data_IF_551998192357
#
_entry.id   IF_551998192357
#
_cell.length_a   1.000
_cell.length_b   1.000
_cell.length_c   1.000
_cell.angle_alpha   90.00
_cell.angle_beta   90.00
_cell.angle_gamma   90.00
#
_symmetry.space_group_name_H-M   'P 1'
#
loop_
_entity.id
_entity.type
_entity.pdbx_description
1 polymer ?
#
# COMPACT_ATOMS: atom_id res chain seq x y z
N UNK A 1 42.94 20.43 21.74
CA UNK A 1 43.00 18.33 21.45
C UNK A 1 42.58 17.78 22.40
N UNK A 2 41.19 17.58 22.93
CA UNK A 2 40.84 16.79 23.86
C UNK A 2 39.97 15.59 22.95
N UNK A 3 40.76 14.23 23.37
CA UNK A 3 40.33 12.83 22.77
C UNK A 3 39.18 12.39 23.14
N UNK A 4 37.67 12.90 23.23
CA UNK A 4 36.87 12.04 23.52
C UNK A 4 36.35 10.44 23.36
N UNK A 5 37.23 9.89 23.74
CA UNK A 5 37.46 8.58 23.52
C UNK A 5 35.90 8.03 24.40
N UNK A 6 34.64 7.78 24.07
CA UNK A 6 33.88 7.21 24.73
C UNK A 6 33.24 6.28 24.39
N UNK A 7 33.86 4.93 24.62
CA UNK A 7 33.18 3.78 24.33
C UNK A 7 31.50 3.54 24.37
N UNK A 8 31.07 3.61 23.38
CA UNK A 8 29.30 3.67 23.24
C UNK A 8 29.03 1.91 24.23
N UNK A 9 27.98 2.12 25.02
CA UNK A 9 27.61 0.77 25.80
C UNK A 9 27.68 -0.08 24.43
N UNK A 10 28.05 -1.73 24.52
CA UNK A 10 27.51 -2.61 23.68
C UNK A 10 26.13 -2.62 23.92
N UNK A 11 25.25 -3.21 22.93
CA UNK A 11 24.12 -3.59 22.48
C UNK A 11 24.02 -4.51 23.21
N UNK A 12 22.84 -4.52 24.01
CA UNK A 12 22.75 -6.07 25.24
C UNK A 12 20.69 -5.57 25.27
N UNK A 13 20.43 -7.01 25.13
CA UNK A 13 19.15 -7.30 25.35
C UNK A 13 18.94 -8.04 26.33
N UNK A 14 18.03 -7.70 27.05
CA UNK A 14 16.96 -7.92 28.09
C UNK A 14 15.81 -7.71 28.24
N UNK A 15 15.33 -8.99 29.38
CA UNK A 15 13.78 -9.31 29.31
C UNK A 15 12.85 -7.73 29.38
N UNK A 16 13.55 -6.98 30.58
CA UNK A 16 12.66 -6.00 30.91
C UNK A 16 12.42 -4.55 29.94
N UNK A 17 13.29 -4.39 28.82
CA UNK A 17 13.23 -3.90 27.94
C UNK A 17 11.83 -3.82 26.90
N UNK A 18 11.33 -2.90 26.08
CA UNK A 18 10.46 -2.74 25.28
C UNK A 18 10.77 -3.25 23.93
N UNK A 19 9.53 -4.10 23.43
CA UNK A 19 10.17 -4.05 21.88
C UNK A 19 10.44 -3.10 20.60
N UNK A 20 9.86 -1.97 20.95
CA UNK A 20 9.85 -0.47 20.62
C UNK A 20 11.67 -0.37 20.75
N UNK A 21 11.76 -0.27 21.78
CA UNK A 21 13.19 -0.27 22.17
C UNK A 21 14.29 -1.25 21.62
N UNK A 22 13.85 -2.33 21.84
CA UNK A 22 14.93 -3.41 20.67
C UNK A 22 15.02 -3.03 19.49
N UNK A 23 14.21 -2.53 18.84
CA UNK A 23 13.88 -2.76 17.59
C UNK A 23 14.96 -1.19 17.49
N UNK A 24 14.66 -0.89 17.79
CA UNK A 24 15.22 0.89 18.04
C UNK A 24 16.94 0.59 18.38
N UNK A 25 17.46 0.20 19.24
CA UNK A 25 18.77 -0.05 19.76
C UNK A 25 19.88 -0.89 18.71
N UNK A 26 19.23 -2.39 18.29
CA UNK A 26 19.78 -3.13 17.30
C UNK A 26 19.49 -2.21 15.77
N UNK A 27 18.93 -1.33 15.23
CA UNK A 27 19.12 -0.44 14.29
C UNK A 27 19.99 0.61 14.47
N UNK A 28 20.10 0.86 15.78
CA UNK A 28 21.59 2.24 15.76
C UNK A 28 22.46 1.45 15.69
N UNK A 29 22.92 0.26 16.72
CA UNK A 29 23.94 -0.35 16.64
C UNK A 29 24.02 -0.98 15.35
N UNK A 30 23.39 -1.89 14.55
CA UNK A 30 24.06 -3.00 13.72
C UNK A 30 23.60 -2.57 12.44
N UNK A 31 23.12 -1.20 12.18
CA UNK A 31 22.15 -0.65 10.95
C UNK A 31 21.44 -1.53 10.23
N UNK A 32 20.46 -2.58 10.72
CA UNK A 32 19.32 -3.25 10.36
C UNK A 32 18.58 -3.71 11.47
N UNK A 33 17.63 -3.75 10.55
CA UNK A 33 16.18 -4.47 11.49
C UNK A 33 15.97 -5.40 12.35
N UNK A 34 15.27 -5.71 13.07
CA UNK A 34 14.80 -6.86 13.61
C UNK A 34 13.20 -6.55 14.04
N UNK A 35 12.69 -8.10 13.43
CA UNK A 35 11.46 -8.39 13.31
C UNK A 35 11.04 -9.56 14.88
N UNK A 36 10.22 -9.03 15.64
CA UNK A 36 10.18 -9.74 16.67
C UNK A 36 8.71 -10.66 17.05
N UNK A 37 8.42 -11.51 16.53
CA UNK A 37 7.01 -12.33 16.89
C UNK A 37 6.80 -12.83 17.97
N UNK A 38 5.59 -13.19 18.47
CA UNK A 38 4.76 -13.38 19.70
C UNK A 38 4.36 -14.87 19.31
N UNK A 39 4.13 -16.21 20.17
CA UNK A 39 3.49 -17.41 20.10
C UNK A 39 4.24 -17.75 18.81
N UNK A 40 5.03 -18.13 19.16
CA UNK A 40 6.10 -19.45 18.19
C UNK A 40 6.56 -18.11 16.44
N UNK A 41 6.26 -17.30 16.29
CA UNK A 41 6.56 -16.64 14.89
C UNK A 41 5.20 -16.66 14.20
N UNK A 42 3.82 -16.56 14.88
CA UNK A 42 2.45 -16.67 14.08
C UNK A 42 1.90 -15.34 14.01
N UNK A 43 2.47 -14.62 14.93
CA UNK A 43 2.31 -12.55 15.13
C UNK A 43 3.17 -12.18 15.18
N UNK A 44 3.31 -10.84 14.80
CA UNK A 44 4.16 -9.69 15.27
C UNK A 44 3.73 -9.29 16.68
N UNK A 45 4.94 -9.01 17.56
CA UNK A 45 4.86 -8.50 18.89
C UNK A 45 4.21 -7.25 18.37
N UNK A 46 3.74 -6.38 19.73
CA UNK A 46 3.70 -4.99 19.80
C UNK A 46 4.82 -4.61 20.26
N UNK A 47 4.81 -3.10 19.62
CA UNK A 47 5.75 -2.15 19.67
C UNK A 47 5.88 -1.72 21.45
N UNK A 48 4.89 -1.20 21.98
CA UNK A 48 4.95 -0.81 23.87
C UNK A 48 4.92 -2.04 24.72
N UNK A 49 4.83 -3.50 24.15
CA UNK A 49 4.51 -4.76 25.57
C UNK A 49 6.63 -4.65 25.60
N UNK A 50 6.75 -5.27 26.56
CA UNK A 50 8.02 -5.39 27.07
C UNK A 50 7.93 -7.17 26.52
N UNK A 51 9.94 -7.53 26.30
CA UNK A 51 10.43 -8.61 26.20
C UNK A 51 9.69 -9.92 26.98
N UNK A 52 9.68 -9.57 28.53
CA UNK A 52 8.59 -10.32 28.92
C UNK A 52 7.61 -10.69 29.14
N UNK A 53 6.78 -10.12 28.77
CA UNK A 53 5.43 -10.14 28.17
C UNK A 53 4.90 -10.96 27.27
N UNK A 54 5.94 -10.93 26.21
CA UNK A 54 5.78 -11.67 24.75
C UNK A 54 6.69 -13.55 24.90
N UNK A 55 7.23 -13.47 26.09
CA UNK A 55 8.51 -14.46 25.92
C UNK A 55 7.44 -15.73 26.95
N UNK A 56 7.92 -17.16 26.67
CA UNK A 56 7.55 -18.25 27.30
C UNK A 56 7.37 -18.35 28.90
N UNK A 57 6.64 -18.55 29.38
CA UNK A 57 7.23 -18.48 30.83
C UNK A 57 7.95 -19.55 31.78
N UNK A 58 8.59 -20.63 30.90
CA UNK A 58 9.26 -21.64 30.70
C UNK A 58 10.87 -20.73 30.73
N UNK A 59 11.06 -19.93 29.85
CA UNK A 59 12.19 -19.13 29.19
C UNK A 59 12.38 -18.29 30.52
N UNK A 60 13.86 -18.52 31.41
CA UNK A 60 14.44 -17.03 32.16
C UNK A 60 15.56 -16.25 31.89
N UNK A 61 15.88 -16.61 30.43
CA UNK A 61 17.23 -15.74 30.52
C UNK A 61 17.14 -14.46 30.87
N UNK A 62 18.55 -13.72 31.08
CA UNK A 62 18.37 -12.43 31.77
C UNK A 62 18.94 -11.25 30.97
N UNK A 63 19.75 -11.63 29.77
CA UNK A 63 20.72 -11.07 29.06
C UNK A 63 21.22 -11.59 27.73
N UNK A 64 21.23 -11.05 26.88
CA UNK A 64 22.10 -11.37 25.29
C UNK A 64 22.42 -10.38 24.93
N UNK A 65 24.17 -9.94 24.44
CA UNK A 65 24.65 -9.43 23.48
C UNK A 65 25.33 -9.72 22.58
N UNK A 66 24.64 -9.99 21.11
CA UNK A 66 25.04 -10.14 20.29
C UNK A 66 26.55 -9.15 19.29
N UNK A 67 27.44 -10.11 19.10
CA UNK A 67 28.58 -9.29 18.74
C UNK A 67 28.19 -8.92 16.63
N UNK A 68 29.15 -7.97 16.27
CA UNK A 68 28.39 -7.89 14.58
C UNK A 68 29.30 -9.04 13.62
N UNK A 69 30.24 -10.04 14.58
CA UNK A 69 30.74 -11.43 13.95
C UNK A 69 29.72 -12.47 13.89
N UNK A 70 29.07 -12.06 14.96
CA UNK A 70 27.91 -13.46 15.31
C UNK A 70 26.47 -13.52 14.11
N UNK A 71 26.56 -14.93 13.56
CA UNK A 71 25.81 -15.82 12.67
C UNK A 71 23.96 -15.07 12.93
N UNK A 72 23.52 -14.99 11.95
CA UNK A 72 22.21 -14.45 12.06
C UNK A 72 20.94 -15.61 13.03
N UNK A 73 21.45 -17.14 12.18
CA UNK A 73 20.41 -18.27 12.73
C UNK A 73 21.23 -18.38 14.46
N UNK A 74 22.61 -18.19 14.88
CA UNK A 74 23.35 -18.88 16.03
C UNK A 74 22.14 -17.22 17.05
N UNK A 75 22.30 -16.24 16.24
CA UNK A 75 21.74 -15.20 17.42
C UNK A 75 19.75 -15.59 17.82
N UNK A 76 18.93 -15.67 16.51
CA UNK A 76 18.13 -16.26 16.24
C UNK A 76 17.66 -17.27 17.68
N UNK A 77 18.68 -18.30 17.10
CA UNK A 77 18.42 -19.71 18.32
C UNK A 77 18.90 -19.07 19.94
N UNK A 78 19.74 -18.43 19.67
CA UNK A 78 20.32 -17.78 21.55
C UNK A 78 18.86 -17.18 22.04
N UNK A 79 18.26 -16.61 20.97
CA UNK A 79 17.02 -15.61 21.32
C UNK A 79 15.88 -16.72 21.78
N UNK A 80 15.79 -17.39 20.62
CA UNK A 80 14.41 -18.55 20.76
C UNK A 80 14.87 -19.52 22.66
N UNK A 81 15.99 -19.43 22.77
CA UNK A 81 16.79 -20.28 23.89
C UNK A 81 16.37 -19.49 25.02
N UNK A 82 16.80 -18.84 25.34
CA UNK A 82 17.19 -17.55 26.27
C UNK A 82 15.92 -16.92 26.73
N UNK A 83 14.89 -16.60 25.20
CA UNK A 83 13.79 -15.56 25.82
C UNK A 83 12.59 -16.45 24.74
N UNK A 84 12.49 -17.65 24.38
CA UNK A 84 11.08 -18.35 24.08
C UNK A 84 10.27 -17.67 23.33
N UNK A 85 11.08 -16.72 21.96
CA UNK A 85 10.31 -15.72 21.38
C UNK A 85 10.81 -15.90 19.81
N UNK A 86 10.24 -15.76 18.78
CA UNK A 86 11.20 -15.90 17.28
C UNK A 86 11.16 -14.90 17.54
N UNK A 87 12.56 -14.02 16.49
CA UNK A 87 13.39 -12.97 15.98
C UNK A 87 13.85 -13.31 14.48
N UNK A 88 13.52 -12.34 13.58
CA UNK A 88 14.52 -12.04 12.26
C UNK A 88 14.68 -10.90 12.09
N UNK A 89 15.85 -11.23 11.39
CA UNK A 89 16.85 -9.82 10.75
C UNK A 89 16.17 -9.47 9.33
N UNK A 90 16.42 -8.33 9.31
CA UNK A 90 15.85 -7.37 8.16
C UNK A 90 16.77 -6.05 7.85
N UNK A 91 16.67 -6.07 6.47
CA UNK A 91 17.81 -4.90 6.05
C UNK A 91 17.10 -3.77 6.96
N UNK A 92 17.73 -2.47 6.82
CA UNK A 92 17.87 -1.15 7.46
C UNK A 92 16.02 -0.68 7.42
N UNK A 93 15.92 -0.98 6.18
CA UNK A 93 14.36 -0.63 5.23
C UNK A 93 13.17 -1.30 5.92
N UNK A 94 13.33 -2.69 6.66
CA UNK A 94 12.51 -3.63 6.56
C UNK A 94 11.89 -4.20 5.62
N UNK A 95 12.68 -4.10 4.88
CA UNK A 95 11.82 -4.38 3.16
C UNK A 95 12.46 -6.08 2.58
N UNK A 96 13.30 -6.26 2.93
CA UNK A 96 14.12 -8.09 2.93
C UNK A 96 14.30 -8.86 4.14
N UNK A 97 14.04 -9.99 4.72
CA UNK A 97 15.01 -10.54 5.74
C UNK A 97 16.55 -10.89 5.00
N UNK A 98 17.57 -10.75 6.42
CA UNK A 98 18.34 -11.26 5.63
C UNK A 98 18.77 -12.64 5.71
N UNK A 99 19.71 -13.42 5.18
CA UNK A 99 19.93 -14.43 4.90
C UNK A 99 20.55 -14.71 6.33
N UNK A 100 20.21 -15.99 6.55
CA UNK A 100 20.79 -16.85 8.06
C UNK A 100 21.77 -17.33 8.47
N UNK A 101 22.63 -17.52 7.07
CA UNK A 101 23.92 -17.87 6.95
C UNK A 101 25.54 -16.60 7.08
N UNK A 102 24.54 -15.51 7.32
CA UNK A 102 25.39 -14.37 7.09
C UNK A 102 25.69 -13.65 8.46
N UNK A 103 26.66 -13.39 9.10
CA UNK A 103 27.36 -12.44 10.24
C UNK A 103 26.45 -11.39 10.06
N UNK A 104 26.00 -10.78 10.77
CA UNK A 104 25.73 -8.62 11.26
C UNK A 104 26.50 -7.97 10.26
N UNK A 105 27.57 -7.89 10.13
CA UNK A 105 28.46 -7.18 9.46
C UNK A 105 28.46 -7.78 8.22
N UNK A 106 28.50 -8.88 7.80
CA UNK A 106 28.08 -9.49 5.93
C UNK A 106 26.49 -9.04 5.78
N UNK A 107 25.74 -9.30 6.70
CA UNK A 107 24.50 -8.84 6.36
C UNK A 107 24.23 -6.98 6.20
N UNK A 108 25.40 -6.79 6.83
CA UNK A 108 24.96 -4.31 6.88
C UNK A 108 25.77 -4.83 5.73
N UNK A 109 27.05 -4.90 5.23
CA UNK A 109 27.42 -4.85 4.03
C UNK A 109 26.46 -5.28 2.91
N UNK A 110 25.89 -6.01 2.85
CA UNK A 110 24.93 -6.52 1.70
C UNK A 110 23.32 -5.64 1.68
N UNK A 111 23.39 -5.22 3.23
CA UNK A 111 21.97 -4.02 2.97
C UNK A 111 22.83 -2.89 2.17
N UNK A 112 23.93 -2.75 3.10
CA UNK A 112 24.43 -1.00 2.24
C UNK A 112 25.14 -1.93 0.39
N UNK A 113 24.83 -2.58 0.11
CA UNK A 113 25.04 -2.80 -1.74
C UNK A 113 23.53 -2.27 -1.79
N UNK A 114 22.50 -3.15 -1.56
CA UNK A 114 21.41 -2.93 -1.64
C UNK A 114 20.57 -2.09 -1.76
N UNK A 115 21.10 -0.65 -0.71
CA UNK A 115 20.46 0.88 -0.84
C UNK A 115 21.17 1.45 -1.65
N UNK A 116 22.79 1.10 -1.56
CA UNK A 116 23.45 1.79 -3.24
C UNK A 116 22.37 1.75 -4.26
N UNK A 117 22.76 0.16 -4.52
CA UNK A 117 21.89 -0.75 -5.84
C UNK A 117 20.38 -0.04 -6.27
N UNK A 118 20.30 0.04 -5.31
CA UNK A 118 18.30 1.03 -5.52
C UNK A 118 18.65 2.33 -5.29
N UNK A 119 19.69 2.91 -4.91
CA UNK A 119 19.50 4.52 -5.12
C UNK A 119 20.53 4.71 -6.34
N UNK A 120 21.72 3.87 -6.98
CA UNK A 120 21.83 4.11 -8.17
C UNK A 120 20.66 3.82 -9.54
N UNK A 121 20.01 3.04 -9.01
CA UNK A 121 18.83 2.53 -10.15
C UNK A 121 17.71 3.85 -9.64
N UNK A 122 17.34 4.52 -9.25
CA UNK A 122 16.79 5.34 -8.51
C UNK A 122 17.29 6.56 -8.98
N UNK A 123 18.85 7.06 -8.88
CA UNK A 123 19.31 8.16 -9.82
C UNK A 123 19.59 7.70 -11.18
N UNK A 124 19.55 6.55 -11.83
CA UNK A 124 19.70 6.09 -13.39
C UNK A 124 18.10 6.25 -14.11
N UNK A 125 17.49 5.89 -13.33
CA UNK A 125 15.95 6.38 -13.39
C UNK A 125 15.83 7.20 -13.61
N UNK A 126 16.16 8.65 -12.65
CA UNK A 126 16.07 10.23 -12.63
C UNK A 126 16.95 10.82 -13.48
N UNK A 127 18.07 10.05 -13.66
CA UNK A 127 18.76 10.63 -15.11
C UNK A 127 18.70 10.31 -16.35
N UNK A 128 17.91 9.05 -16.30
CA UNK A 128 17.11 8.95 -17.71
C UNK A 128 16.02 9.10 -17.57
N UNK A 129 15.41 9.52 -16.92
CA UNK A 129 13.98 10.35 -16.81
C UNK A 129 14.17 11.84 -17.38
N UNK A 130 15.26 12.76 -16.83
CA UNK A 130 16.20 14.22 -17.44
C UNK A 130 16.69 13.88 -18.82
N UNK A 131 17.26 12.62 -18.82
CA UNK A 131 17.65 12.32 -20.53
C UNK A 131 16.53 11.85 -21.54
N UNK A 132 15.41 11.28 -20.92
CA UNK A 132 14.46 10.45 -22.03
C UNK A 132 13.06 9.84 -21.56
N UNK A 133 12.41 11.09 -20.76
CA UNK A 133 11.52 11.77 -20.14
C UNK A 133 10.84 12.83 -21.15
N UNK A 134 10.73 13.06 -22.20
CA UNK A 134 9.71 14.01 -22.33
C UNK A 134 8.50 13.94 -21.11
N UNK A 135 8.26 15.51 -20.54
CA UNK A 135 7.11 15.67 -19.35
C UNK A 135 6.01 14.34 -19.83
N UNK A 136 5.88 13.72 -19.20
CA UNK A 136 5.17 12.41 -19.00
C UNK A 136 3.67 13.43 -18.84
N UNK A 137 2.74 14.04 -19.56
CA UNK A 137 1.79 14.15 -19.36
C UNK A 137 -0.09 13.98 -19.05
N UNK A 138 -0.35 14.31 -18.32
CA UNK A 138 -2.02 13.77 -17.94
C UNK A 138 -2.89 15.01 -17.80
N UNK A 139 -4.01 14.88 -18.22
CA UNK A 139 -5.22 15.65 -17.75
C UNK A 139 -5.52 15.05 -16.61
N UNK A 140 -5.81 16.44 -15.47
CA UNK A 140 -6.38 16.48 -14.21
C UNK A 140 -7.42 16.74 -14.24
N UNK A 141 -8.80 16.53 -14.35
CA UNK A 141 -10.12 16.90 -14.08
C UNK A 141 -10.38 16.62 -12.43
N UNK A 142 -10.82 17.76 -12.41
CA UNK A 142 -11.25 18.55 -10.51
C UNK A 142 -12.42 18.94 -11.09
N UNK A 143 -13.56 17.97 -9.97
CA UNK A 143 -15.16 18.64 -9.83
C UNK A 143 -15.02 20.27 -9.37
N UNK A 144 -15.99 21.19 -9.66
CA UNK A 144 -16.14 22.37 -9.36
C UNK A 144 -17.84 22.36 -8.60
N UNK A 145 -18.50 21.15 -8.48
CA UNK A 145 -19.45 21.34 -7.84
C UNK A 145 -19.35 19.93 -6.65
N UNK A 146 -20.28 20.26 -5.57
CA UNK A 146 -20.27 18.75 -4.26
C UNK A 146 -21.22 17.76 -4.80
N UNK A 147 -20.84 16.62 -4.84
CA UNK A 147 -21.30 14.90 -5.07
C UNK A 147 -21.54 15.22 -5.95
N UNK A 148 -20.77 15.47 -7.13
CA UNK A 148 -20.22 15.54 -8.91
C UNK A 148 -19.01 13.93 -9.17
N UNK A 149 -18.80 13.25 -7.83
CA UNK A 149 -17.83 12.24 -8.07
C UNK A 149 -18.01 11.25 -8.04
N UNK A 150 -18.02 10.03 -8.89
CA UNK A 150 -18.50 8.81 -8.63
C UNK A 150 -17.26 7.79 -9.01
N UNK A 151 -17.00 6.79 -8.02
CA UNK A 151 -16.18 5.75 -8.61
C UNK A 151 -16.80 4.75 -9.02
N UNK A 152 -17.01 3.83 -10.00
CA UNK A 152 -17.54 2.53 -10.39
C UNK A 152 -16.85 2.05 -10.93
N UNK A 153 -17.09 0.58 -10.36
CA UNK A 153 -16.74 -0.05 -10.71
C UNK A 153 -17.61 -1.43 -11.91
N UNK A 154 -17.55 -1.84 -12.29
CA UNK A 154 -18.48 -2.78 -13.01
C UNK A 154 -17.35 -3.96 -12.86
N UNK A 155 -18.47 -5.21 -12.66
CA UNK A 155 -18.11 -6.61 -12.49
C UNK A 155 -19.40 -7.51 -13.53
N UNK A 156 -18.28 -8.78 -13.91
CA UNK A 156 -19.41 -9.65 -14.78
C UNK A 156 -18.99 -10.90 -14.15
N UNK A 157 -20.05 -11.81 -14.33
CA UNK A 157 -19.33 -13.37 -14.12
C UNK A 157 -19.41 -14.23 -15.73
N UNK A 158 -19.13 -15.39 -15.17
CA UNK A 158 -18.60 -15.87 -16.42
C UNK A 158 -20.03 -16.44 -17.46
N UNK A 159 -21.04 -16.13 -16.75
CA UNK A 159 -22.58 -16.63 -17.35
C UNK A 159 -23.00 -14.94 -17.92
N UNK A 160 -22.11 -13.82 -18.26
CA UNK A 160 -22.22 -12.41 -18.47
C UNK A 160 -23.16 -11.96 -17.54
N UNK A 161 -23.85 -12.38 -16.67
CA UNK A 161 -24.34 -11.20 -15.60
C UNK A 161 -23.79 -10.79 -14.94
N UNK A 162 -23.96 -9.12 -15.13
CA UNK A 162 -23.20 -7.93 -14.31
C UNK A 162 -23.98 -7.08 -13.86
N UNK A 163 -22.86 -6.82 -12.81
CA UNK A 163 -23.50 -5.77 -11.28
C UNK A 163 -22.18 -4.43 -11.45
N UNK A 164 -22.97 -3.38 -11.26
CA UNK A 164 -21.70 -2.42 -10.30
C UNK A 164 -21.80 -2.08 -9.26
N UNK A 165 -20.90 -1.61 -8.72
CA UNK A 165 -20.67 -1.03 -7.26
C UNK A 165 -20.65 0.77 -8.15
N UNK A 166 -21.27 1.94 -7.61
CA UNK A 166 -21.18 3.27 -7.47
C UNK A 166 -20.58 3.69 -5.79
N UNK A 167 -19.75 4.80 -5.38
CA UNK A 167 -19.37 5.09 -4.42
C UNK A 167 -19.27 6.87 -4.81
N UNK A 168 -20.58 6.99 -4.56
CA UNK A 168 -20.58 8.47 -4.84
C UNK A 168 -19.62 9.62 -3.92
N UNK A 169 -18.76 10.46 -4.25
CA UNK A 169 -18.17 11.27 -3.20
C UNK A 169 -18.00 13.08 -2.71
N UNK A 170 -18.33 13.66 -2.20
CA UNK A 170 -18.60 15.00 -2.19
C UNK A 170 -17.29 15.64 -3.00
N UNK A 171 -16.50 15.46 -3.09
CA UNK A 171 -15.53 16.08 -4.08
C UNK A 171 -14.18 14.86 -4.36
N UNK A 172 -13.35 15.64 -5.80
CA UNK A 172 -12.39 14.50 -6.00
C UNK A 172 -12.02 14.80 -7.19
N UNK A 173 -10.90 14.02 -7.46
CA UNK A 173 -10.17 14.66 -9.19
C UNK A 173 -9.82 13.11 -9.84
N UNK A 174 -9.67 13.34 -10.73
CA UNK A 174 -9.55 11.94 -12.04
C UNK A 174 -8.84 12.56 -13.09
N UNK A 175 -8.07 11.40 -13.80
CA UNK A 175 -6.87 11.61 -14.43
C UNK A 175 -7.64 10.75 -15.99
N UNK A 176 -6.77 11.40 -16.70
CA UNK A 176 -6.34 10.83 -18.30
C UNK A 176 -5.17 10.77 -18.90
N UNK A 177 -5.04 9.95 -19.47
CA UNK A 177 -3.52 9.83 -20.48
C UNK A 177 -3.71 11.33 -21.27
N UNK A 178 -2.63 11.89 -21.70
CA UNK A 178 -3.01 13.03 -22.50
C UNK A 178 -2.85 12.35 -23.94
N UNK A 179 -2.67 11.49 -24.41
CA UNK A 179 -3.29 10.80 -26.05
C UNK A 179 -5.00 10.39 -26.01
N UNK A 180 -5.61 10.43 -24.70
CA UNK A 180 -7.14 10.03 -24.80
C UNK A 180 -7.49 11.85 -23.87
N UNK A 181 -7.84 12.51 -25.28
CA UNK A 181 -7.98 13.71 -24.55
C UNK A 181 -9.59 13.86 -24.03
N UNK A 182 -9.67 15.30 -22.90
CA UNK A 182 -11.11 15.49 -22.51
C UNK A 182 -11.53 16.00 -24.19
N UNK A 183 -12.80 15.87 -24.13
CA UNK A 183 -13.50 16.28 -25.36
C UNK A 183 -14.84 17.22 -25.22
N UNK A 184 -15.00 17.96 -25.88
CA UNK A 184 -15.91 19.06 -25.44
C UNK A 184 -17.41 18.67 -25.63
N UNK A 185 -17.72 16.79 -26.16
CA UNK A 185 -18.77 15.89 -26.00
C UNK A 185 -18.93 15.41 -24.77
N UNK A 186 -18.23 15.23 -24.22
CA UNK A 186 -17.62 14.81 -22.76
C UNK A 186 -18.30 15.89 -21.64
N UNK A 187 -18.03 16.83 -21.82
CA UNK A 187 -19.06 18.09 -21.23
C UNK A 187 -20.30 18.55 -21.39
N UNK A 188 -20.82 19.08 -22.91
CA UNK A 188 -21.57 18.95 -24.05
C UNK A 188 -22.74 17.94 -23.89
N UNK A 189 -22.89 17.04 -23.92
CA UNK A 189 -23.45 15.68 -24.63
C UNK A 189 -23.34 15.07 -23.30
N UNK A 190 -22.09 14.26 -22.72
CA UNK A 190 -22.33 13.07 -21.51
C UNK A 190 -22.45 14.03 -20.10
N UNK A 191 -22.25 14.91 -20.01
CA UNK A 191 -22.23 16.34 -18.59
C UNK A 191 -21.13 15.42 -18.05
N UNK A 192 -20.12 14.43 -18.25
CA UNK A 192 -19.03 13.94 -17.23
C UNK A 192 -18.07 13.39 -18.03
N UNK A 193 -16.82 13.44 -17.38
CA UNK A 193 -15.74 12.61 -17.86
C UNK A 193 -15.23 11.51 -17.11
N UNK A 194 -15.25 10.67 -18.19
CA UNK A 194 -14.76 9.45 -17.35
C UNK A 194 -13.37 8.76 -17.63
N UNK A 195 -12.60 8.71 -16.39
CA UNK A 195 -11.24 8.44 -15.91
C UNK A 195 -11.08 7.12 -15.58
N UNK A 196 -10.17 6.81 -16.14
CA UNK A 196 -9.58 5.11 -15.68
C UNK A 196 -8.61 5.66 -14.19
N UNK A 197 -9.89 4.19 -12.94
CA UNK A 197 -9.05 4.13 -11.85
C UNK A 197 -7.07 3.78 -11.89
N UNK A 198 -6.52 4.49 -11.01
CA UNK A 198 -4.89 3.98 -11.13
C UNK A 198 -4.34 4.67 -12.09
N UNK A 199 -4.70 4.84 -13.41
CA UNK A 199 -3.51 6.52 -13.41
C UNK A 199 -3.55 7.89 -12.71
N UNK A 200 -2.02 8.33 -13.02
CA UNK A 200 -2.02 9.12 -11.76
C UNK A 200 -1.37 9.17 -10.81
N UNK A 201 -1.58 9.77 -10.03
CA UNK A 201 -1.29 9.35 -8.27
C UNK A 201 -2.85 9.00 -7.62
N UNK A 202 -3.38 7.86 -8.26
CA UNK A 202 -4.80 7.80 -8.08
C UNK A 202 -5.56 9.34 -7.87
N UNK A 203 -6.71 8.72 -8.04
CA UNK A 203 -7.71 9.75 -7.39
C UNK A 203 -8.00 10.65 -5.85
N UNK A 204 -7.80 11.20 -5.69
CA UNK A 204 -7.91 11.78 -4.14
C UNK A 204 -9.28 12.12 -4.15
N UNK A 205 -10.14 10.60 -3.59
CA UNK A 205 -11.63 11.66 -3.22
C UNK A 205 -11.89 11.71 -2.09
N UNK A 206 -12.82 12.44 -1.48
CA UNK A 206 -12.53 13.16 -0.39
C UNK A 206 -14.58 12.72 -0.22
N UNK A 207 -14.91 12.47 1.39
CA UNK A 207 -16.16 12.41 1.99
C UNK A 207 -17.05 11.45 1.34
N UNK A 208 -16.86 10.06 1.33
CA UNK A 208 -18.16 9.42 1.06
C UNK A 208 -19.18 9.33 1.29
N UNK A 209 -20.56 10.00 0.10
CA UNK A 209 -21.55 10.48 0.49
C UNK A 209 -22.71 9.76 0.34
N UNK A 210 -22.54 8.54 -0.27
CA UNK A 210 -23.04 7.37 -0.83
C UNK A 210 -22.70 6.12 -1.56
N UNK A 211 -23.22 4.61 -1.58
CA UNK A 211 -22.88 3.68 -1.84
C UNK A 211 -24.09 3.12 -3.06
N UNK A 212 -24.20 2.74 -4.15
CA UNK A 212 -25.46 2.04 -4.62
C UNK A 212 -24.81 1.17 -5.33
N UNK A 213 -25.85 0.55 -5.87
CA UNK A 213 -25.20 -0.61 -6.74
C UNK A 213 -26.52 -0.73 -7.73
N UNK A 214 -25.90 -0.62 -8.67
CA UNK A 214 -26.93 -1.27 -10.61
C UNK A 214 -26.68 -2.22 -10.92
N UNK A 215 -27.60 -3.01 -10.60
CA UNK A 215 -28.11 -4.58 -11.01
C UNK A 215 -28.23 -4.29 -12.60
N UNK A 216 -28.33 -3.79 -12.99
CA UNK A 216 -28.71 -3.45 -14.73
C UNK A 216 -30.76 -3.43 -15.20
N UNK A 217 -31.39 -3.25 -15.67
CA UNK A 217 -32.72 -3.30 -15.81
C UNK A 217 -33.42 -4.41 -14.69
N UNK A 218 -34.36 -4.13 -14.46
CA UNK A 218 -35.39 -4.93 -13.79
C UNK A 218 -36.02 -6.19 -14.89
N UNK A 219 -36.01 -5.79 -15.89
CA UNK A 219 -36.59 -6.86 -16.56
C UNK A 219 -35.10 -7.94 -17.23
N UNK A 220 -34.00 -7.66 -17.19
CA UNK A 220 -32.72 -8.62 -17.42
C UNK A 220 -32.08 -8.79 -15.91
N UNK A 221 -32.50 -8.33 -15.19
CA UNK A 221 -31.43 -8.58 -13.77
C UNK A 221 -32.13 -10.19 -13.17
N UNK A 222 -30.99 -10.61 -13.34
CA UNK A 222 -30.98 -12.17 -13.10
C UNK A 222 -30.38 -12.47 -11.39
N UNK A 223 -30.77 -11.82 -10.50
CA UNK A 223 -30.12 -11.20 -9.51
C UNK A 223 -31.28 -11.66 -8.33
N UNK A 224 -31.13 -12.57 -7.36
CA UNK A 224 -32.04 -12.88 -6.13
C UNK A 224 -31.86 -11.87 -5.42
N UNK A 225 -32.94 -11.59 -4.43
CA UNK A 225 -32.50 -10.54 -3.42
C UNK A 225 -31.61 -11.07 -2.47
N UNK A 226 -31.90 -12.06 -2.18
CA UNK A 226 -30.61 -12.77 -1.25
C UNK A 226 -29.43 -12.31 -1.26
N UNK A 227 -28.88 -12.63 -2.98
CA UNK A 227 -27.76 -12.84 -3.44
C UNK A 227 -27.39 -11.35 -3.53
N UNK A 228 -28.25 -10.16 -4.04
CA UNK A 228 -28.11 -8.94 -4.01
C UNK A 228 -27.74 -8.70 -2.05
N UNK A 229 -28.42 -9.03 -1.50
CA UNK A 229 -27.96 -8.41 0.04
C UNK A 229 -26.67 -9.20 0.42
N UNK A 230 -26.37 -10.27 0.30
CA UNK A 230 -25.32 -11.05 0.39
C UNK A 230 -23.89 -10.04 -0.56
N UNK A 231 -23.89 -9.90 -1.48
CA UNK A 231 -23.27 -9.07 -2.11
C UNK A 231 -23.02 -7.46 -1.45
N UNK A 232 -24.09 -6.95 -1.35
CA UNK A 232 -24.13 -5.65 -0.45
C UNK A 232 -23.29 -5.76 0.82
N UNK A 233 -23.27 -7.09 1.78
CA UNK A 233 -22.99 -7.02 3.12
C UNK A 233 -21.17 -7.82 2.71
N UNK A 234 -20.65 -7.87 1.77
CA UNK A 234 -19.58 -8.10 1.58
C UNK A 234 -18.76 -6.87 1.24
N UNK A 235 -18.67 -6.08 0.43
CA UNK A 235 -18.80 -4.65 -0.14
C UNK A 235 -19.05 -3.82 1.19
N UNK A 236 -19.61 -3.05 1.71
CA UNK A 236 -20.08 -2.38 3.45
C UNK A 236 -18.93 -2.55 4.25
N UNK A 237 -18.35 -3.95 4.13
CA UNK A 237 -17.55 -4.58 5.06
C UNK A 237 -18.48 -5.42 6.27
N UNK A 238 -19.89 -5.49 6.41
CA UNK A 238 -20.59 -6.29 7.33
C UNK A 238 -20.43 -7.57 7.33
N UNK A 239 -19.78 -8.12 5.67
CA UNK A 239 -19.23 -9.94 5.98
C UNK A 239 -18.01 -9.98 5.48
N UNK A 240 -17.13 -10.92 5.50
CA UNK A 240 -15.64 -10.95 5.47
C UNK A 240 -15.53 -12.35 4.68
N UNK A 241 -14.81 -12.67 3.82
CA UNK A 241 -14.23 -13.91 3.22
C UNK A 241 -13.72 -14.64 4.10
N UNK A 242 -13.17 -15.99 4.38
CA UNK A 242 -12.22 -16.68 4.50
C UNK A 242 -10.79 -16.03 5.26
N UNK A 243 -10.30 -15.57 4.08
CA UNK A 243 -9.08 -14.96 4.21
C UNK A 243 -9.22 -13.04 5.03
N UNK A 244 -10.86 -12.84 5.65
CA UNK A 244 -11.00 -11.84 6.04
C UNK A 244 -11.14 -10.62 4.82
N UNK A 245 -11.59 -10.88 3.90
CA UNK A 245 -10.89 -9.93 2.73
C UNK A 245 -12.53 -9.42 2.53
N UNK A 246 -12.72 -8.09 2.47
CA UNK A 246 -14.40 -7.29 2.68
C UNK A 246 -14.20 -5.40 1.47
N UNK A 247 -15.26 -5.19 1.37
CA UNK A 247 -14.73 -4.12 -0.10
C UNK A 247 -14.58 -4.35 -1.31
N UNK A 248 -13.48 -3.21 -1.44
CA UNK A 248 -13.03 -3.36 -3.28
C UNK A 248 -11.42 -4.80 -2.94
N UNK A 249 -11.25 -4.97 -1.75
CA UNK A 249 -10.36 -6.16 -1.46
C UNK A 249 -11.00 -7.92 -1.99
N UNK A 250 -11.81 -7.81 -1.23
CA UNK A 250 -13.38 -8.85 -1.55
C UNK A 250 -13.26 -8.84 -3.08
N UNK A 251 -14.04 -7.81 -3.71
CA UNK A 251 -14.37 -7.48 -5.09
C UNK A 251 -12.61 -8.13 -6.24
N UNK A 252 -11.54 -7.23 -5.76
CA UNK A 252 -10.27 -7.48 -6.59
C UNK A 252 -9.82 -8.79 -6.32
N UNK A 253 -9.42 -9.05 -5.25
CA UNK A 253 -8.42 -10.46 -4.73
C UNK A 253 -8.89 -11.47 -4.45
N UNK A 254 -10.59 -11.56 -3.93
CA UNK A 254 -11.40 -12.68 -3.10
C UNK A 254 -11.52 -14.00 -4.05
N UNK A 255 -11.71 -14.80 -3.52
CA UNK A 255 -12.11 -16.39 -3.98
C UNK A 255 -13.44 -16.31 -4.60
N UNK A 256 -14.25 -15.68 -5.22
CA UNK A 256 -15.19 -15.52 -6.14
C UNK A 256 -15.01 -15.28 -8.02
N UNK A 257 -16.16 -15.81 -8.24
CA UNK A 257 -16.21 -15.99 -9.93
C UNK A 257 -16.44 -14.65 -10.57
N UNK A 258 -16.31 -13.36 -9.38
CA UNK A 258 -16.44 -12.04 -10.43
C UNK A 258 -15.31 -11.59 -10.99
N UNK A 259 -15.10 -10.90 -12.15
CA UNK A 259 -14.34 -10.54 -13.10
C UNK A 259 -14.55 -9.54 -13.61
N UNK A 260 -13.59 -8.30 -12.68
CA UNK A 260 -13.62 -6.73 -12.96
C UNK A 260 -13.79 -6.26 -15.16
N UNK A 261 -14.17 -5.18 -15.20
CA UNK A 261 -13.85 -4.99 -16.88
C UNK A 261 -12.29 -4.78 -16.67
N UNK A 262 -11.83 -5.40 -18.17
CA UNK A 262 -10.73 -5.62 -18.33
C UNK A 262 -10.20 -4.27 -18.63
N UNK A 263 -11.30 -3.52 -19.47
CA UNK A 263 -10.31 -2.03 -19.79
C UNK A 263 -10.48 -0.83 -18.36
N UNK A 264 -11.17 -1.76 -17.06
CA UNK A 264 -10.62 -0.62 -15.86
C UNK A 264 -10.38 -1.87 -15.05
N UNK A 265 -9.60 -2.27 -14.67
CA UNK A 265 -9.62 -3.47 -14.08
C UNK A 265 -9.90 -2.81 -12.16
N UNK A 266 -9.43 -1.72 -12.03
CA UNK A 266 -9.54 -0.86 -10.68
C UNK A 266 -10.74 -0.35 -10.50
N UNK A 267 -11.84 -0.25 -11.83
CA UNK A 267 -12.71 0.78 -11.83
C UNK A 267 -12.53 1.84 -12.47
N UNK A 268 -13.77 2.64 -12.55
CA UNK A 268 -13.63 3.94 -13.46
C UNK A 268 -14.14 5.26 -12.34
N UNK A 269 -13.72 6.52 -12.53
CA UNK A 269 -13.68 7.96 -12.29
C UNK A 269 -14.69 8.72 -13.30
N UNK A 270 -15.66 9.15 -12.59
CA UNK A 270 -16.93 10.18 -13.57
C UNK A 270 -16.97 11.01 -12.65
N UNK A 271 -16.53 12.08 -13.42
CA UNK A 271 -17.10 13.87 -12.74
C UNK A 271 -17.58 14.74 -13.61
N UNK A 272 -18.85 14.58 -12.76
CA UNK A 272 -19.99 15.14 -13.59
C UNK A 272 -19.21 16.71 -14.07
N UNK A 273 -19.61 17.18 -15.01
CA UNK A 273 -19.46 18.72 -15.18
C UNK A 273 -20.32 19.74 -13.84
N UNK A 274 -20.02 21.05 -13.79
CA UNK A 274 -18.61 21.82 -14.30
C UNK A 274 -17.37 20.88 -13.79
N UNK A 275 -16.38 20.97 -14.44
CA UNK A 275 -15.10 20.54 -14.70
C UNK A 275 -13.88 21.65 -14.65
N UNK A 276 -12.90 21.86 -14.03
CA UNK A 276 -11.35 21.99 -13.96
C UNK A 276 -10.72 21.36 -14.63
N UNK A 277 -9.96 21.37 -15.92
CA UNK A 277 -8.99 20.50 -16.89
C UNK A 277 -8.08 21.52 -16.87
N UNK A 278 -6.94 20.47 -16.29
CA UNK A 278 -5.33 20.99 -15.83
C UNK A 278 -4.71 19.99 -16.15
N UNK A 279 -3.41 20.31 -17.36
CA UNK A 279 -2.17 18.90 -17.62
C UNK A 279 -1.24 19.52 -16.61
N UNK A 280 -0.80 18.14 -16.25
CA UNK A 280 -0.19 17.88 -14.97
C UNK A 280 0.74 16.91 -15.22
N UNK A 281 2.37 17.42 -14.89
CA UNK A 281 2.96 16.20 -14.63
C UNK A 281 2.75 15.08 -13.87
N UNK A 282 2.75 14.10 -14.49
CA UNK A 282 2.39 12.41 -14.28
C UNK A 282 3.15 12.30 -12.68
N UNK A 283 4.73 12.96 -12.76
CA UNK A 283 5.66 12.05 -11.98
C UNK A 283 5.64 12.57 -10.21
N UNK A 284 4.27 14.04 -10.77
CA UNK A 284 4.47 14.79 -9.50
C UNK A 284 3.05 15.28 -9.16
N UNK A 285 2.03 15.83 -10.48
CA UNK A 285 0.76 16.03 -10.41
C UNK A 285 1.25 17.47 -10.25
N UNK A 286 2.16 18.15 -10.97
CA UNK A 286 2.39 19.68 -10.60
C UNK A 286 1.72 20.09 -12.23
N UNK A 287 1.03 21.09 -12.03
CA UNK A 287 0.32 21.81 -12.98
C UNK A 287 1.39 22.72 -13.94
N UNK A 288 1.11 22.11 -15.38
CA UNK A 288 2.00 22.71 -16.70
C UNK A 288 0.98 23.61 -16.76
N UNK A 289 -0.45 23.34 -17.33
CA UNK A 289 -0.96 24.01 -17.77
C UNK A 289 -2.25 24.25 -17.07
N UNK A 290 -3.09 24.94 -16.32
CA UNK A 290 -4.40 24.90 -15.82
C UNK A 290 -5.45 25.80 -16.37
N UNK A 291 -6.89 25.20 -15.98
CA UNK A 291 -8.22 25.43 -16.79
C UNK A 291 -8.26 25.87 -18.20
N UNK A 292 -7.68 24.61 -18.67
CA UNK A 292 -7.59 24.35 -20.71
C UNK A 292 -9.04 24.16 -20.82
N UNK A 293 -9.00 24.80 -22.11
CA UNK A 293 -10.75 24.38 -22.60
C UNK A 293 -10.94 22.73 -22.93
N UNK A 294 -11.73 21.81 -23.10
CA UNK A 294 -11.64 20.78 -23.82
C UNK A 294 -11.28 20.96 -25.15
N UNK A 295 -10.77 19.94 -25.75
CA UNK A 295 -10.52 19.43 -27.21
C UNK A 295 -12.04 19.27 -27.58
N UNK A 296 -12.28 19.52 -28.80
CA UNK A 296 -13.22 19.88 -30.24
C UNK A 296 -13.32 18.56 -31.02
#
# INVERSE_FOLDING_TARGET
>A
METHDSTKPGFTINSGMQVKTLKHDFLEEFCLGIRVYKRYGRQFADDEVTLAAIRNDEFKGTEFSPDSNSKISTIQDKIMELFGFKVEMCGSVYHYLCRSELTLLEAKEADNKYILEKESKLNKAVINDEISHPIHKLYRITSLEKKSVVFRIEVSDETNRSFAVEEHYRWGQGFREINDPVLDSDITKLKKVRCINGIGWGAEWDDLVMVDFDWGDSATNKFSEKEKKSIKAYWEKNKKDDQGRSGHYWLLEGDHNWHTNPLAPNGFVEIYAPVKIDIVDAGNCVALEENIAPNK
#
